data_IF_754865422038
#
_entry.id   IF_754865422038
#
_cell.length_a   1.000
_cell.length_b   1.000
_cell.length_c   1.000
_cell.angle_alpha   90.00
_cell.angle_beta   90.00
_cell.angle_gamma   90.00
#
_symmetry.space_group_name_H-M   'P 1'
#
loop_
_entity.id
_entity.type
_entity.pdbx_description
1 polymer ?
#
# COMPACT_ATOMS: atom_id res chain seq x y z
N UNK A 1 -25.86 -6.48 -6.35
CA UNK A 1 -25.92 -6.05 -4.91
C UNK A 1 -24.74 -5.39 -4.91
N UNK A 2 -24.94 -4.41 -3.97
CA UNK A 2 -23.27 -3.54 -3.59
C UNK A 2 -22.49 -4.11 -3.00
N UNK A 3 -22.73 -5.56 -2.16
CA UNK A 3 -22.20 -6.26 -1.27
C UNK A 3 -20.96 -6.88 -2.14
N UNK A 4 -21.41 -7.50 -3.29
CA UNK A 4 -21.22 -8.27 -4.72
C UNK A 4 -20.00 -7.35 -5.07
N UNK A 5 -20.47 -5.78 -5.52
CA UNK A 5 -19.70 -5.19 -6.14
C UNK A 5 -18.18 -4.82 -5.35
N UNK A 6 -18.65 -4.81 -4.23
CA UNK A 6 -17.25 -4.27 -3.37
C UNK A 6 -16.61 -5.15 -2.82
N UNK A 7 -16.87 -6.48 -2.80
CA UNK A 7 -16.31 -7.62 -2.96
C UNK A 7 -15.32 -7.52 -4.44
N UNK A 8 -15.83 -7.44 -5.08
CA UNK A 8 -15.14 -7.88 -6.64
C UNK A 8 -14.00 -6.44 -6.57
N UNK A 9 -14.43 -5.33 -6.17
CA UNK A 9 -13.18 -4.54 -5.84
C UNK A 9 -12.10 -4.94 -4.84
N UNK A 10 -12.45 -5.21 -4.04
CA UNK A 10 -11.71 -5.68 -3.17
C UNK A 10 -10.75 -6.61 -3.86
N UNK A 11 -11.34 -7.98 -4.18
CA UNK A 11 -10.57 -8.89 -4.75
C UNK A 11 -9.39 -8.34 -6.01
N UNK A 12 -10.09 -7.43 -7.08
CA UNK A 12 -9.43 -6.97 -8.33
C UNK A 12 -7.95 -6.24 -7.42
N UNK A 13 -8.30 -5.18 -6.49
CA UNK A 13 -7.22 -4.11 -5.91
C UNK A 13 -6.17 -5.17 -4.76
N UNK A 14 -6.68 -6.20 -4.35
CA UNK A 14 -5.93 -6.76 -3.57
C UNK A 14 -4.66 -7.44 -4.76
N UNK A 15 -5.11 -8.14 -5.65
CA UNK A 15 -4.53 -9.07 -6.85
C UNK A 15 -3.46 -7.54 -6.98
N UNK A 16 -3.73 -6.72 -7.40
CA UNK A 16 -2.75 -5.70 -8.10
C UNK A 16 -1.75 -5.02 -6.78
N UNK A 17 -2.48 -5.44 -5.79
CA UNK A 17 -1.55 -5.05 -4.52
C UNK A 17 -0.08 -5.88 -4.25
N UNK A 18 -0.84 -7.54 -4.38
CA UNK A 18 0.21 -8.56 -4.18
C UNK A 18 0.97 -8.09 -5.47
N UNK A 19 1.11 -7.82 -6.55
CA UNK A 19 1.39 -8.27 -8.10
C UNK A 19 2.65 -7.02 -7.83
N UNK A 20 1.82 -5.60 -7.27
CA UNK A 20 2.84 -4.26 -7.39
C UNK A 20 4.17 -5.21 -5.88
N UNK A 21 3.83 -5.13 -4.65
CA UNK A 21 4.28 -5.59 -3.76
C UNK A 21 5.60 -6.59 -4.44
N UNK A 22 5.17 -7.91 -5.81
CA UNK A 22 6.17 -8.57 -5.44
C UNK A 22 7.09 -8.36 -6.84
N UNK A 23 6.84 -7.13 -7.47
CA UNK A 23 7.28 -5.79 -8.46
C UNK A 23 8.86 -5.86 -7.86
N UNK A 24 8.53 -5.35 -6.81
CA UNK A 24 9.78 -4.66 -6.16
C UNK A 24 10.23 -5.46 -5.05
N UNK A 25 10.54 -6.26 -4.31
CA UNK A 25 11.11 -7.02 -3.32
C UNK A 25 12.11 -6.35 -2.04
N UNK A 26 12.34 -5.52 -3.35
CA UNK A 26 13.69 -4.58 -2.30
C UNK A 26 12.67 -3.52 -1.21
N UNK A 27 11.86 -3.38 -1.56
CA UNK A 27 11.12 -2.14 -0.75
C UNK A 27 9.63 -2.90 0.24
N UNK A 28 9.15 -3.90 -0.46
CA UNK A 28 7.76 -4.08 -0.08
C UNK A 28 8.02 -5.89 0.40
N UNK A 29 7.37 -6.35 1.10
CA UNK A 29 6.94 -7.77 1.80
C UNK A 29 5.65 -7.82 1.70
N UNK A 30 5.17 -8.77 1.24
CA UNK A 30 3.63 -8.70 0.47
C UNK A 30 3.06 -9.24 1.74
N UNK A 31 2.05 -8.96 2.73
CA UNK A 31 1.44 -9.76 3.82
C UNK A 31 -0.20 -9.70 3.34
N UNK A 32 -0.52 -11.09 3.02
CA UNK A 32 -2.57 -10.99 2.86
C UNK A 32 -2.93 -10.60 3.93
N UNK A 33 -4.23 -9.70 3.37
CA UNK A 33 -5.08 -8.98 4.42
C UNK A 33 -5.53 -10.20 5.27
N UNK A 34 -5.67 -10.63 6.40
CA UNK A 34 -6.52 -11.21 7.02
C UNK A 34 -7.98 -11.04 7.48
N UNK A 35 -8.86 -10.16 7.08
CA UNK A 35 -9.87 -10.12 7.23
C UNK A 35 -9.90 -8.77 6.50
N UNK A 36 -11.27 -8.44 5.76
CA UNK A 36 -11.92 -7.03 5.53
C UNK A 36 -11.18 -6.76 4.07
N UNK A 37 -10.91 -5.20 3.78
CA UNK A 37 -10.81 -4.34 2.37
C UNK A 37 -9.38 -3.78 3.13
N UNK A 38 -8.23 -4.03 4.10
CA UNK A 38 -7.22 -3.22 4.17
C UNK A 38 -6.09 -4.62 4.62
N UNK A 39 -5.53 -4.18 4.11
CA UNK A 39 -3.26 -5.15 4.08
C UNK A 39 -2.93 -4.12 4.66
N UNK A 40 -1.36 -4.74 5.23
CA UNK A 40 -0.64 -3.97 5.85
C UNK A 40 0.65 -4.35 5.28
N UNK A 41 1.25 -4.32 4.42
CA UNK A 41 2.58 -4.49 3.49
C UNK A 41 3.70 -4.28 4.67
N UNK A 42 4.66 -4.85 4.20
CA UNK A 42 5.81 -4.60 5.43
C UNK A 42 6.56 -3.36 4.33
N UNK A 43 7.09 -2.43 4.76
CA UNK A 43 8.10 -1.36 4.39
C UNK A 43 9.74 -1.91 4.27
N UNK A 44 10.06 -2.07 3.76
CA UNK A 44 11.93 -2.70 3.94
C UNK A 44 12.92 -1.79 3.00
N UNK A 45 12.60 -0.73 2.64
CA UNK A 45 13.68 0.44 2.52
C UNK A 45 14.13 0.73 3.73
N UNK A 46 15.14 1.69 3.84
CA UNK A 46 16.44 2.18 4.43
C UNK A 46 15.56 3.67 5.07
N UNK A 47 14.62 4.09 4.84
CA UNK A 47 13.93 4.92 6.01
C UNK A 47 13.13 3.84 6.60
N UNK A 48 12.17 5.18 7.89
CA UNK A 48 11.19 4.30 8.55
C UNK A 48 10.03 4.33 7.68
N UNK A 49 9.52 3.40 7.93
CA UNK A 49 7.88 3.43 6.92
C UNK A 49 7.37 4.56 7.38
N UNK A 50 7.49 5.65 8.33
CA UNK A 50 6.97 7.10 8.88
C UNK A 50 7.39 7.98 7.83
N UNK A 51 8.36 7.71 7.32
CA UNK A 51 9.21 9.06 6.29
C UNK A 51 8.87 8.46 4.81
N UNK A 52 9.05 7.31 4.58
CA UNK A 52 8.10 6.82 3.72
C UNK A 52 6.59 7.09 3.03
N UNK A 53 6.08 7.18 4.23
CA UNK A 53 4.57 7.66 4.22
C UNK A 53 4.30 9.34 3.85
N UNK A 54 5.09 10.12 4.71
CA UNK A 54 5.12 11.58 4.16
C UNK A 54 5.65 12.08 3.03
N UNK A 55 6.73 11.15 2.62
CA UNK A 55 7.01 11.67 0.86
C UNK A 55 6.29 11.19 0.34
N UNK A 56 5.54 10.06 0.47
CA UNK A 56 5.06 9.60 -0.51
C UNK A 56 3.88 10.89 -0.73
N UNK A 57 3.10 11.05 0.33
CA UNK A 57 2.21 12.41 0.27
C UNK A 57 2.46 13.27 -0.25
N UNK A 58 4.05 13.91 -0.07
CA UNK A 58 4.15 15.19 0.25
C UNK A 58 4.77 15.46 -1.88
N UNK A 59 4.96 14.21 -1.93
CA UNK A 59 5.42 13.67 -3.49
C UNK A 59 4.30 13.89 -4.44
N UNK A 60 3.53 13.08 -4.50
CA UNK A 60 2.85 12.47 -5.10
C UNK A 60 1.59 12.83 -4.83
N UNK A 61 1.10 13.21 -3.62
CA UNK A 61 -0.20 13.39 -3.30
C UNK A 61 -1.06 12.03 -2.57
N UNK A 62 -0.08 11.05 -2.50
CA UNK A 62 -1.31 9.83 -2.01
C UNK A 62 -1.03 9.27 -0.18
N UNK A 63 -1.98 9.03 0.41
CA UNK A 63 -1.80 8.92 1.77
C UNK A 63 -2.00 7.74 1.98
N UNK A 64 -0.98 7.09 2.30
CA UNK A 64 -0.92 5.69 2.99
C UNK A 64 -0.39 6.54 4.86
N UNK A 65 -0.99 5.38 5.40
CA UNK A 65 -0.89 5.33 6.88
C UNK A 65 0.17 4.74 7.36
N UNK A 66 1.00 4.82 8.43
CA UNK A 66 2.03 3.70 9.03
C UNK A 66 1.16 3.20 10.09
N UNK A 67 1.72 1.64 9.87
CA UNK A 67 0.83 1.09 11.03
C UNK A 67 1.31 1.00 12.37
N UNK A 68 1.52 2.17 12.80
CA UNK A 68 2.22 2.86 14.04
C UNK A 68 1.08 3.42 14.62
N UNK A 69 0.21 4.19 13.66
CA UNK A 69 -0.93 4.24 14.18
C UNK A 69 -2.13 3.88 14.77
N UNK A 70 -1.84 2.62 14.50
CA UNK A 70 -3.16 1.79 14.33
C UNK A 70 -2.55 0.38 15.41
N UNK A 71 -1.09 0.69 15.98
CA UNK A 71 -0.42 0.19 17.30
C UNK A 71 -0.26 -1.81 16.22
N UNK A 72 -0.05 -1.42 15.05
CA UNK A 72 0.49 -2.69 14.28
C UNK A 72 2.25 -2.45 13.94
N UNK A 73 2.98 -2.91 15.05
CA UNK A 73 4.86 -2.84 15.01
C UNK A 73 5.27 -3.27 13.84
N UNK A 74 6.34 -2.86 13.74
CA UNK A 74 7.51 -3.03 13.07
C UNK A 74 7.35 -2.10 11.67
N UNK A 75 7.50 -2.22 10.20
CA UNK A 75 7.61 -1.05 9.57
C UNK A 75 6.40 -1.24 8.07
N UNK A 76 5.10 -1.31 8.96
CA UNK A 76 4.05 -1.62 8.46
C UNK A 76 3.50 -0.80 8.09
N UNK A 77 2.38 -0.43 6.90
CA UNK A 77 1.97 0.44 6.48
C UNK A 77 0.38 0.25 6.12
N UNK A 78 -0.27 0.75 6.25
CA UNK A 78 -1.92 0.60 5.76
C UNK A 78 -2.04 0.95 4.07
N UNK A 79 -2.76 0.09 3.62
CA UNK A 79 -3.53 0.05 2.52
C UNK A 79 -4.68 -0.77 2.26
N UNK A 80 -5.96 0.56 1.71
CA UNK A 80 -7.09 0.37 1.61
C UNK A 80 -7.24 -0.20 0.39
N UNK A 81 -7.74 -1.08 0.42
CA UNK A 81 -8.02 -2.51 -0.88
C UNK A 81 -9.44 -2.05 -1.54
N UNK A 82 -10.25 -1.19 -1.42
CA UNK A 82 -11.80 -1.08 -1.27
C UNK A 82 -11.81 0.46 -2.20
N UNK A 83 -11.02 1.23 -2.73
CA UNK A 83 -11.42 2.22 -3.79
C UNK A 83 -11.41 1.80 -5.02
N UNK A 84 -11.77 2.69 -5.98
CA UNK A 84 -12.06 2.51 -7.34
C UNK A 84 -10.77 2.77 -8.02
N UNK A 85 -10.24 3.60 -7.62
CA UNK A 85 -9.14 4.59 -8.10
C UNK A 85 -7.91 3.83 -7.78
N UNK A 86 -7.73 2.92 -7.21
CA UNK A 86 -6.16 1.78 -6.44
C UNK A 86 -5.26 1.61 -7.32
N UNK A 87 -5.16 1.40 -8.52
CA UNK A 87 -4.65 1.63 -9.56
C UNK A 87 -3.66 3.01 -9.79
N UNK A 88 -4.29 3.87 -9.80
CA UNK A 88 -3.99 5.03 -9.56
C UNK A 88 -2.41 5.03 -8.59
N UNK A 89 -3.64 5.20 -7.22
CA UNK A 89 -2.66 5.38 -6.32
C UNK A 89 -1.44 4.41 -6.34
N UNK A 90 -1.39 3.02 -6.91
CA UNK A 90 -0.10 2.33 -6.97
C UNK A 90 0.84 2.67 -8.14
N UNK A 91 0.45 3.25 -9.46
CA UNK A 91 1.21 4.44 -10.35
C UNK A 91 2.08 5.71 -10.18
N UNK A 92 1.38 5.78 -8.76
CA UNK A 92 2.17 7.00 -7.69
C UNK A 92 3.15 6.58 -7.33
N UNK A 93 2.63 5.87 -6.45
CA UNK A 93 4.24 4.31 -5.81
C UNK A 93 4.73 4.47 -6.53
N UNK A 94 4.72 4.00 -7.48
CA UNK A 94 5.29 3.15 -8.46
C UNK A 94 6.70 4.22 -8.79
N UNK A 95 5.87 5.59 -9.36
CA UNK A 95 6.96 6.62 -9.92
C UNK A 95 7.05 7.29 -8.72
N UNK A 96 7.37 7.41 -7.43
CA UNK A 96 7.87 7.47 -6.18
C UNK A 96 8.87 6.92 -5.93
N UNK A 97 9.24 5.29 -6.18
CA UNK A 97 10.57 4.43 -6.08
C UNK A 97 11.37 4.75 -7.26
N UNK A 98 10.52 5.87 -8.21
CA UNK A 98 11.33 5.80 -9.18
C UNK A 98 12.64 6.95 -9.29
N UNK A 99 11.54 7.40 -8.50
CA UNK A 99 12.26 9.51 -8.53
C UNK A 99 13.19 9.67 -7.44
N UNK A 100 12.36 8.26 -6.37
CA UNK A 100 13.20 9.15 -5.06
C UNK A 100 13.66 7.66 -4.18
N UNK A 101 14.52 6.59 -4.71
CA UNK A 101 14.74 5.39 -3.95
C UNK A 101 15.06 5.64 -2.67
N UNK A 102 14.27 4.96 -2.03
CA UNK A 102 14.54 4.55 -0.33
C UNK A 102 15.56 3.97 0.13
#
# INVERSE_FOLDING_TARGET
>A
PILSRNRGIVLHNTALAEDFCRAYPQFFEWIPPQAGSIAFPRWCGAKAVEDFCRTVLEDQGVMIVPGSLFDYPGNHFRLGLGRQNFAEGLARLRKQLMTRPA
#
